data_IF_657193757237
#
_entry.id   IF_657193757237
#
_cell.length_a   1.000
_cell.length_b   1.000
_cell.length_c   1.000
_cell.angle_alpha   90.00
_cell.angle_beta   90.00
_cell.angle_gamma   90.00
#
_symmetry.space_group_name_H-M   'P 1'
#
loop_
_entity.id
_entity.type
_entity.pdbx_description
1 polymer ?
#
# COMPACT_ATOMS: atom_id res chain seq x y z
N UNK A 1 20.32 52.26 19.76
CA UNK A 1 19.90 50.93 19.17
C UNK A 1 18.82 50.68 19.74
N UNK A 2 18.13 50.49 18.22
CA UNK A 2 16.21 50.43 18.45
C UNK A 2 16.51 48.71 18.91
N UNK A 3 15.31 48.32 19.60
CA UNK A 3 14.80 47.56 20.68
C UNK A 3 14.57 46.05 19.57
N UNK A 4 13.88 46.42 18.27
CA UNK A 4 14.45 45.50 17.22
C UNK A 4 15.34 45.22 16.61
N UNK A 5 16.64 45.36 16.78
CA UNK A 5 18.04 45.14 16.55
C UNK A 5 18.89 44.25 17.82
N UNK A 6 18.15 44.43 19.29
CA UNK A 6 18.50 43.58 19.99
C UNK A 6 17.97 42.39 19.56
N UNK A 7 17.00 42.42 19.61
CA UNK A 7 16.05 41.39 19.80
C UNK A 7 16.43 40.25 18.46
N UNK A 8 16.83 41.26 17.22
CA UNK A 8 17.36 40.07 16.05
C UNK A 8 18.73 39.54 16.54
N UNK A 9 19.86 40.15 17.45
CA UNK A 9 20.55 39.73 17.46
C UNK A 9 20.70 38.63 18.43
N UNK A 10 19.53 38.88 19.39
CA UNK A 10 19.62 37.59 20.87
C UNK A 10 18.64 36.09 19.56
N UNK A 11 17.89 36.46 19.11
CA UNK A 11 17.19 35.48 18.17
C UNK A 11 18.65 34.81 17.10
N UNK A 12 19.94 35.53 16.32
CA UNK A 12 20.96 34.58 15.67
C UNK A 12 22.06 34.44 17.24
N UNK A 13 21.77 34.91 18.52
CA UNK A 13 22.47 34.17 19.23
C UNK A 13 22.52 32.81 19.98
N UNK A 14 21.14 32.77 20.02
CA UNK A 14 20.14 31.77 20.07
C UNK A 14 20.53 30.39 19.24
N UNK A 15 20.54 30.89 17.97
CA UNK A 15 19.93 29.30 16.88
C UNK A 15 21.85 29.14 16.50
N UNK A 16 23.08 30.61 17.07
CA UNK A 16 24.30 29.86 16.83
C UNK A 16 24.53 28.99 18.06
N UNK A 17 24.39 29.11 19.43
CA UNK A 17 23.99 28.38 20.53
C UNK A 17 23.73 26.85 20.39
N UNK A 18 22.63 26.63 19.65
CA UNK A 18 21.83 25.36 19.56
C UNK A 18 22.95 24.70 18.15
N UNK A 19 23.25 25.29 17.37
CA UNK A 19 24.05 24.38 16.35
C UNK A 19 25.23 24.44 16.51
N UNK A 20 26.10 25.19 17.43
CA UNK A 20 27.24 24.58 18.15
C UNK A 20 27.48 23.27 19.57
N UNK A 21 26.25 23.59 20.28
CA UNK A 21 25.75 22.32 21.17
C UNK A 21 25.35 21.02 20.43
N UNK A 22 24.75 21.06 19.27
CA UNK A 22 24.59 20.22 18.35
C UNK A 22 25.78 19.42 17.74
N UNK A 23 26.80 20.09 17.42
CA UNK A 23 28.33 19.88 17.12
C UNK A 23 29.16 19.23 17.85
N UNK A 24 29.03 19.66 19.16
CA UNK A 24 29.96 18.91 20.34
C UNK A 24 29.07 17.66 20.63
N UNK A 25 27.96 17.57 20.77
CA UNK A 25 27.35 16.46 21.38
C UNK A 25 26.44 15.30 20.70
N UNK A 26 26.77 15.34 19.17
CA UNK A 26 26.47 14.56 17.92
C UNK A 26 27.63 13.51 18.08
N UNK A 27 27.24 12.13 18.76
CA UNK A 27 27.78 11.10 18.54
C UNK A 27 28.58 11.00 17.02
N UNK A 28 29.83 10.46 17.09
CA UNK A 28 30.47 10.25 15.90
C UNK A 28 29.81 9.12 15.55
N UNK A 29 29.48 8.70 14.03
CA UNK A 29 29.22 7.68 13.36
C UNK A 29 29.70 6.58 13.92
N UNK A 30 29.12 5.85 14.84
CA UNK A 30 29.61 4.32 15.58
C UNK A 30 29.81 3.09 14.28
N UNK A 31 29.45 3.48 13.37
CA UNK A 31 28.99 2.52 12.14
C UNK A 31 30.42 2.96 11.45
N UNK A 32 31.64 1.67 10.88
CA UNK A 32 32.33 1.54 10.23
C UNK A 32 31.92 1.89 8.44
N UNK A 33 32.38 2.63 7.53
CA UNK A 33 32.06 2.42 6.25
C UNK A 33 31.54 1.22 5.61
N UNK A 34 30.45 0.97 5.20
CA UNK A 34 30.22 -0.44 4.70
C UNK A 34 31.53 -0.83 3.88
N UNK A 35 32.21 -2.11 4.06
CA UNK A 35 33.54 -2.54 3.07
C UNK A 35 32.91 -2.13 1.84
N UNK A 36 33.75 -1.83 0.91
CA UNK A 36 33.52 -1.44 -0.60
C UNK A 36 33.79 -2.84 -1.56
N UNK A 37 33.48 -4.05 -0.06
CA UNK A 37 33.86 -5.42 -1.42
C UNK A 37 31.83 -6.04 -0.96
N UNK A 38 31.33 -5.79 -0.27
CA UNK A 38 30.06 -5.84 -0.28
C UNK A 38 29.12 -5.06 -1.45
N UNK A 39 29.76 -3.97 -1.84
CA UNK A 39 29.01 -3.15 -2.32
C UNK A 39 29.27 -3.63 -4.19
N UNK A 40 30.52 -3.79 -4.26
CA UNK A 40 30.69 -4.89 -5.53
C UNK A 40 29.61 -6.57 -5.74
N UNK A 41 29.69 -6.94 -4.96
CA UNK A 41 29.08 -8.51 -5.00
C UNK A 41 27.72 -8.20 -5.12
N UNK A 42 26.96 -7.41 -4.94
CA UNK A 42 25.36 -6.60 -5.00
C UNK A 42 25.17 -5.86 -6.26
N UNK A 43 26.52 -5.14 -6.76
CA UNK A 43 26.81 -4.76 -8.04
C UNK A 43 26.07 -5.45 -9.23
N UNK A 44 24.87 -4.75 -9.18
CA UNK A 44 23.96 -5.88 -10.36
C UNK A 44 24.53 -4.84 -11.75
N UNK A 45 25.45 -5.54 -12.61
CA UNK A 45 25.94 -4.99 -13.95
C UNK A 45 24.49 -4.22 -14.38
N UNK A 46 25.15 -2.50 -14.63
CA UNK A 46 24.84 -1.99 -15.26
C UNK A 46 24.00 -2.43 -16.40
N UNK A 47 22.93 -2.43 -16.65
CA UNK A 47 22.02 -3.37 -18.12
C UNK A 47 22.65 -1.80 -19.23
N UNK A 48 22.89 -2.02 -20.35
CA UNK A 48 22.91 -1.15 -20.88
C UNK A 48 22.05 -0.83 -21.38
N UNK A 49 22.00 0.72 -22.08
CA UNK A 49 20.79 1.42 -22.78
C UNK A 49 19.98 0.73 -23.76
N UNK A 50 20.46 -0.26 -24.22
CA UNK A 50 20.05 -1.10 -25.38
C UNK A 50 19.03 -2.34 -24.66
N UNK A 51 20.30 -2.74 -23.34
CA UNK A 51 19.36 -4.19 -22.29
C UNK A 51 18.37 -3.80 -22.03
N UNK A 52 17.88 -2.37 -21.33
CA UNK A 52 16.89 -1.65 -21.04
C UNK A 52 15.85 -1.32 -21.64
N UNK A 53 15.98 -1.17 -22.97
CA UNK A 53 14.95 -0.87 -23.59
C UNK A 53 14.20 -2.91 -24.13
N UNK A 54 15.09 -3.61 -23.99
CA UNK A 54 14.71 -4.98 -24.92
C UNK A 54 14.11 -5.69 -23.78
N UNK A 55 13.95 -5.34 -22.59
CA UNK A 55 13.21 -6.57 -21.31
C UNK A 55 12.53 -5.65 -21.43
N UNK A 56 11.74 -4.61 -21.79
CA UNK A 56 10.94 -3.96 -20.96
C UNK A 56 9.82 -3.34 -21.84
N UNK A 57 9.57 -3.91 -23.31
CA UNK A 57 8.31 -3.45 -24.10
C UNK A 57 7.10 -4.41 -23.87
N UNK A 58 6.89 -3.88 -22.80
CA UNK A 58 5.18 -4.36 -22.32
C UNK A 58 4.22 -4.84 -23.67
N UNK A 59 4.17 -5.58 -23.70
CA UNK A 59 3.11 -6.02 -25.18
C UNK A 59 1.67 -5.73 -24.29
N UNK A 60 1.35 -4.81 -24.66
CA UNK A 60 -0.40 -4.55 -24.31
C UNK A 60 -0.91 -4.93 -24.88
N UNK A 61 -0.77 -5.58 -26.18
CA UNK A 61 -2.18 -6.43 -26.45
C UNK A 61 -1.98 -7.84 -26.23
N UNK A 62 -1.23 -8.18 -26.15
CA UNK A 62 -0.58 -10.06 -25.34
C UNK A 62 -2.05 -9.54 -23.24
N UNK A 63 -1.24 -8.71 -23.47
CA UNK A 63 -1.67 -8.49 -21.74
C UNK A 63 -3.37 -8.22 -21.79
N UNK A 64 -3.62 -7.64 -22.63
CA UNK A 64 -5.20 -7.13 -22.89
C UNK A 64 -5.95 -8.62 -23.30
N UNK A 65 -5.49 -9.52 -24.54
CA UNK A 65 -5.96 -10.54 -24.52
C UNK A 65 -6.08 -11.43 -23.38
N UNK A 66 -4.72 -11.66 -22.83
CA UNK A 66 -4.80 -12.39 -21.38
C UNK A 66 -5.49 -12.05 -20.21
N UNK A 67 -5.59 -11.21 -19.83
CA UNK A 67 -6.89 -10.35 -19.22
C UNK A 67 -8.26 -10.50 -20.16
N UNK A 68 -8.87 -10.50 -21.18
CA UNK A 68 -9.53 -10.74 -21.53
C UNK A 68 -10.48 -12.54 -21.69
N UNK A 69 -9.54 -13.10 -21.51
CA UNK A 69 -9.65 -14.46 -21.52
C UNK A 69 -9.67 -15.04 -19.85
N UNK A 70 -9.15 -14.61 -19.20
CA UNK A 70 -9.55 -14.33 -17.87
C UNK A 70 -10.31 -14.21 -16.95
N UNK A 71 -10.84 -13.02 -17.81
CA UNK A 71 -12.17 -12.18 -17.37
C UNK A 71 -13.33 -12.96 -16.53
N UNK A 72 -13.58 -14.00 -16.63
CA UNK A 72 -14.42 -15.02 -16.18
C UNK A 72 -13.81 -15.23 -14.06
N UNK A 73 -12.52 -15.66 -14.57
CA UNK A 73 -12.13 -16.22 -13.50
C UNK A 73 -11.85 -15.00 -12.21
N UNK A 74 -11.19 -14.00 -13.18
CA UNK A 74 -11.32 -12.28 -12.45
C UNK A 74 -12.40 -12.17 -11.67
N UNK A 75 -13.17 -11.94 -12.65
CA UNK A 75 -14.03 -11.83 -11.77
C UNK A 75 -14.79 -12.39 -10.84
N UNK A 76 -15.10 -13.71 -10.43
CA UNK A 76 -15.51 -14.46 -9.64
C UNK A 76 -14.83 -14.45 -8.47
N UNK A 77 -13.46 -14.43 -8.84
CA UNK A 77 -12.30 -14.36 -7.54
C UNK A 77 -12.44 -12.86 -7.09
N UNK A 78 -12.55 -11.87 -7.88
CA UNK A 78 -13.13 -10.53 -7.09
C UNK A 78 -14.55 -10.67 -6.41
N UNK A 79 -15.57 -10.83 -7.10
CA UNK A 79 -16.60 -11.06 -6.41
C UNK A 79 -16.60 -11.70 -4.62
N UNK A 80 -15.92 -12.82 -5.23
CA UNK A 80 -15.68 -13.63 -3.80
C UNK A 80 -14.87 -13.09 -2.58
N UNK A 81 -13.51 -12.31 -3.35
CA UNK A 81 -12.78 -11.55 -2.15
C UNK A 81 -13.50 -10.26 -1.75
N UNK A 82 -14.39 -9.33 -2.42
CA UNK A 82 -15.61 -8.72 -2.21
C UNK A 82 -16.40 -9.25 -1.01
N UNK A 83 -17.16 -10.29 -1.10
CA UNK A 83 -17.89 -10.86 -0.09
C UNK A 83 -17.29 -11.17 1.41
N UNK A 84 -16.05 -11.68 1.25
CA UNK A 84 -14.91 -12.20 2.15
C UNK A 84 -14.76 -10.85 2.96
N UNK A 85 -14.99 -9.65 2.02
CA UNK A 85 -14.61 -8.43 2.96
C UNK A 85 -15.85 -7.52 3.44
N UNK A 86 -16.90 -7.59 2.92
CA UNK A 86 -18.25 -6.99 3.18
C UNK A 86 -18.95 -8.01 4.26
N UNK A 87 -18.51 -9.10 5.00
CA UNK A 87 -18.84 -10.29 5.47
C UNK A 87 -18.25 -9.78 7.07
N UNK A 88 -16.78 -9.51 6.86
CA UNK A 88 -16.15 -8.56 7.84
C UNK A 88 -16.72 -7.43 8.30
N UNK A 89 -17.01 -6.85 7.82
CA UNK A 89 -17.36 -5.07 7.89
C UNK A 89 -18.52 -5.05 8.38
N UNK A 90 -19.68 -5.79 7.67
CA UNK A 90 -20.99 -5.94 8.56
C UNK A 90 -20.74 -6.65 9.88
N UNK A 91 -20.38 -7.59 10.27
CA UNK A 91 -20.30 -8.14 11.41
C UNK A 91 -19.23 -7.48 12.61
N UNK A 92 -18.00 -6.72 11.78
CA UNK A 92 -17.55 -5.74 12.71
C UNK A 92 -18.53 -4.53 12.95
N UNK A 93 -19.43 -3.84 11.92
CA UNK A 93 -19.75 -3.10 12.69
C UNK A 93 -21.01 -3.26 13.51
N UNK A 94 -21.39 -4.52 13.68
CA UNK A 94 -22.30 -5.05 14.90
C UNK A 94 -21.88 -5.19 16.21
N UNK A 95 -20.26 -5.14 16.11
CA UNK A 95 -19.54 -5.17 17.11
C UNK A 95 -19.32 -3.78 18.00
N UNK A 96 -19.34 -2.90 17.10
CA UNK A 96 -19.22 -1.48 17.73
C UNK A 96 -20.52 -0.92 17.95
N UNK A 97 -20.11 -0.10 19.37
CA UNK A 97 -20.86 1.16 19.98
C UNK A 97 -21.58 1.83 18.95
N UNK A 98 -22.75 2.51 19.10
CA UNK A 98 -22.91 3.77 18.25
C UNK A 98 -22.10 4.67 17.35
N UNK A 99 -21.46 4.95 18.85
CA UNK A 99 -20.70 6.36 18.22
C UNK A 99 -18.99 5.41 17.05
N UNK A 100 -18.72 4.32 17.66
CA UNK A 100 -17.51 3.83 17.10
C UNK A 100 -18.12 3.19 15.75
N UNK A 101 -19.67 3.18 15.39
CA UNK A 101 -20.24 2.73 13.85
C UNK A 101 -20.40 3.55 13.35
N UNK A 102 -20.16 4.87 13.88
CA UNK A 102 -20.94 6.33 12.94
C UNK A 102 -19.04 6.36 12.70
N UNK A 103 -18.13 6.26 13.56
CA UNK A 103 -16.56 6.46 12.98
C UNK A 103 -16.31 5.82 11.74
N UNK A 104 -16.86 3.98 11.80
CA UNK A 104 -16.26 3.09 11.03
C UNK A 104 -17.12 3.63 9.36
N UNK A 105 -18.33 3.92 9.13
CA UNK A 105 -19.07 4.18 8.22
C UNK A 105 -18.74 5.58 7.51
N UNK A 106 -18.17 6.66 8.62
CA UNK A 106 -17.43 7.58 8.01
C UNK A 106 -16.30 7.51 7.39
N UNK A 107 -15.19 6.76 7.78
CA UNK A 107 -14.16 6.09 7.30
C UNK A 107 -14.10 5.54 5.67
N UNK A 108 -15.61 3.86 6.40
CA UNK A 108 -16.05 3.68 4.83
C UNK A 108 -16.05 4.33 3.32
N UNK A 109 -16.95 5.34 4.03
CA UNK A 109 -17.10 6.53 2.78
C UNK A 109 -16.10 7.04 1.99
N UNK A 110 -15.27 7.92 3.25
CA UNK A 110 -13.77 8.13 2.96
C UNK A 110 -13.10 7.60 1.64
N UNK A 111 -12.96 6.21 1.96
CA UNK A 111 -12.46 5.14 1.24
C UNK A 111 -13.22 4.98 -0.07
N UNK A 112 -14.67 4.47 -0.05
CA UNK A 112 -15.09 4.52 -1.36
C UNK A 112 -15.01 5.42 -1.95
N UNK A 113 -15.18 6.77 -1.18
CA UNK A 113 -14.93 8.14 -2.14
C UNK A 113 -13.77 8.13 -2.96
N UNK A 114 -12.50 7.74 -2.23
CA UNK A 114 -10.97 7.79 -3.01
C UNK A 114 -10.95 6.84 -3.96
N UNK A 115 -11.79 5.70 -3.75
CA UNK A 115 -11.33 4.69 -5.06
C UNK A 115 -12.45 4.88 -6.03
N UNK A 116 -13.68 5.78 -5.51
CA UNK A 116 -14.20 6.42 -7.10
C UNK A 116 -13.83 7.28 -7.77
N UNK A 117 -12.96 8.02 -6.84
CA UNK A 117 -11.74 9.17 -7.81
C UNK A 117 -10.93 8.34 -8.76
N UNK A 118 -10.04 7.67 -8.04
CA UNK A 118 -9.21 6.82 -8.71
C UNK A 118 -10.06 6.12 -10.12
N UNK A 119 -11.06 5.21 -9.89
CA UNK A 119 -11.78 4.75 -10.60
C UNK A 119 -12.21 5.95 -11.93
N UNK A 120 -12.60 7.19 -11.39
CA UNK A 120 -12.50 8.21 -12.45
C UNK A 120 -11.83 8.77 -13.55
N UNK A 121 -10.47 8.35 -13.01
CA UNK A 121 -9.56 8.81 -13.71
C UNK A 121 -9.40 8.27 -15.07
N UNK A 122 -9.68 9.20 -16.41
CA UNK A 122 -9.62 8.73 -17.84
C UNK A 122 -7.84 8.65 -18.31
N UNK A 123 -6.96 8.94 -17.40
CA UNK A 123 -5.90 9.13 -18.08
C UNK A 123 -5.09 7.54 -18.29
N UNK A 124 -4.41 7.74 -19.58
CA UNK A 124 -3.70 6.01 -19.86
C UNK A 124 -2.75 5.89 -19.09
N UNK A 125 -2.37 4.91 -19.03
CA UNK A 125 -1.44 4.14 -17.94
C UNK A 125 -0.12 4.18 -18.85
N UNK A 126 0.52 4.62 -17.60
CA UNK A 126 2.03 4.51 -18.99
C UNK A 126 2.99 3.21 -18.79
N UNK A 127 3.74 2.86 -19.57
CA UNK A 127 4.63 0.92 -19.40
C UNK A 127 4.65 1.26 -18.00
N UNK A 128 5.19 1.67 -17.33
CA UNK A 128 5.91 1.74 -16.26
C UNK A 128 4.95 1.73 -14.84
N UNK A 129 3.65 2.21 -15.00
CA UNK A 129 2.25 1.97 -14.19
C UNK A 129 2.03 1.09 -14.65
N UNK A 130 1.59 0.59 -15.49
CA UNK A 130 1.13 -1.11 -16.11
C UNK A 130 1.72 -2.20 -15.26
N UNK A 131 3.24 -1.80 -15.69
CA UNK A 131 4.36 -2.76 -14.71
C UNK A 131 4.25 -2.69 -13.48
N UNK A 132 4.26 -1.17 -12.74
CA UNK A 132 3.85 -1.46 -11.21
C UNK A 132 3.17 -2.37 -10.51
N UNK A 133 1.88 -2.56 -11.54
CA UNK A 133 0.20 -2.57 -11.28
C UNK A 133 0.79 -4.28 -11.29
N UNK A 134 1.74 -5.00 -12.21
CA UNK A 134 1.67 -6.03 -12.37
C UNK A 134 2.83 -6.97 -11.36
N UNK A 135 3.85 -6.44 -11.18
CA UNK A 135 5.20 -6.59 -9.87
C UNK A 135 4.58 -5.93 -8.45
N UNK A 136 3.63 -5.09 -8.61
CA UNK A 136 3.30 -4.38 -6.88
C UNK A 136 3.07 -5.11 -6.37
N UNK A 137 4.23 -5.81 -5.37
CA UNK A 137 4.22 -6.92 -4.17
C UNK A 137 2.87 -6.31 -3.64
N UNK A 138 2.29 -7.93 -3.12
CA UNK A 138 1.30 -8.53 -2.67
C UNK A 138 1.16 -8.31 -0.89
N UNK A 139 1.28 -7.25 -0.79
CA UNK A 139 1.59 -6.63 0.22
C UNK A 139 -0.28 -6.29 1.01
N UNK A 140 -0.85 -6.34 -0.23
CA UNK A 140 -2.21 -6.38 0.38
C UNK A 140 -2.65 -7.78 1.19
N UNK A 141 -2.28 -8.55 0.55
CA UNK A 141 -2.49 -9.46 1.03
C UNK A 141 -1.82 -10.07 2.65
N UNK A 142 -0.90 -9.61 2.83
CA UNK A 142 -0.17 -9.51 4.21
C UNK A 142 -1.40 -8.65 5.15
N UNK A 143 -2.19 -7.87 4.45
CA UNK A 143 -3.00 -7.19 5.56
C UNK A 143 -4.54 -8.18 5.48
N UNK A 144 -4.81 -8.85 4.63
CA UNK A 144 -5.30 -10.11 4.58
C UNK A 144 -4.49 -11.36 5.68
N UNK A 145 -4.05 -11.57 5.66
CA UNK A 145 -3.40 -12.88 6.31
C UNK A 145 -2.94 -12.44 7.66
N UNK A 146 -2.42 -11.14 7.98
CA UNK A 146 -2.05 -10.64 9.59
C UNK A 146 -3.62 -10.55 10.00
N UNK A 147 -3.32 -11.20 11.77
CA UNK A 147 -4.23 -10.88 12.29
C UNK A 147 -4.00 -9.97 13.49
N UNK A 148 -2.80 -10.12 14.05
CA UNK A 148 -2.06 -9.15 15.34
C UNK A 148 -2.41 -8.09 14.55
N UNK A 149 -1.75 -7.11 13.54
CA UNK A 149 -1.07 -6.04 13.15
C UNK A 149 -2.92 -5.32 12.79
N UNK A 150 -3.78 -6.00 12.30
CA UNK A 150 -4.84 -5.26 11.82
C UNK A 150 -5.81 -5.61 12.69
N UNK A 151 -5.67 -6.35 14.41
CA UNK A 151 -6.65 -5.96 15.28
C UNK A 151 -5.73 -4.62 16.20
N UNK A 152 -4.45 -4.62 16.07
CA UNK A 152 -3.94 -3.29 16.99
C UNK A 152 -4.25 -2.33 16.33
N UNK A 153 -4.59 -2.21 14.69
CA UNK A 153 -4.75 -0.69 14.15
C UNK A 153 -6.18 -0.36 14.54
N UNK A 154 -7.19 -1.76 14.36
CA UNK A 154 -8.35 -1.24 14.92
C UNK A 154 -8.81 -0.91 16.26
N UNK A 155 -8.04 -1.16 17.25
CA UNK A 155 -8.06 -1.29 18.73
C UNK A 155 -7.50 0.38 18.80
N UNK A 156 -6.60 0.90 18.28
CA UNK A 156 -6.21 1.89 18.03
C UNK A 156 -7.32 3.10 17.41
N UNK A 157 -7.57 2.57 16.20
CA UNK A 157 -8.32 3.84 15.35
C UNK A 157 -10.00 3.32 16.36
N UNK A 158 -10.51 2.26 16.89
CA UNK A 158 -11.89 3.04 17.19
C UNK A 158 -11.94 2.35 18.89
N UNK A 159 -10.81 2.39 19.63
CA UNK A 159 -10.80 2.22 21.09
C UNK A 159 -11.55 1.08 21.07
N UNK A 160 -11.41 -0.24 20.51
CA UNK A 160 -11.99 -1.33 21.12
C UNK A 160 -11.62 -2.15 22.61
N UNK A 161 -12.71 -2.06 23.28
CA UNK A 161 -12.56 -2.80 24.32
C UNK A 161 -12.34 -4.28 24.34
N UNK A 162 -11.48 -4.88 25.41
CA UNK A 162 -11.40 -6.34 25.71
C UNK A 162 -12.23 -7.21 25.10
N UNK A 163 -13.53 -7.26 25.35
CA UNK A 163 -14.41 -8.09 24.33
C UNK A 163 -14.63 -7.72 23.33
N UNK A 164 -14.82 -6.78 22.58
CA UNK A 164 -14.74 -6.62 21.15
C UNK A 164 -13.21 -6.51 20.51
N UNK A 165 -12.24 -6.25 20.83
CA UNK A 165 -10.83 -7.03 21.13
C UNK A 165 -10.61 -8.86 20.03
N UNK A 166 -11.53 -9.65 21.62
CA UNK A 166 -11.26 -10.75 20.85
C UNK A 166 -13.04 -11.69 20.16
N UNK A 167 -13.33 -10.91 19.94
CA UNK A 167 -14.92 -11.26 19.00
C UNK A 167 -13.95 -10.54 17.90
N UNK A 168 -13.63 -9.24 17.28
CA UNK A 168 -13.19 -8.67 16.28
C UNK A 168 -11.33 -9.89 15.87
N UNK A 169 -10.76 -10.48 16.96
CA UNK A 169 -9.51 -11.44 16.63
C UNK A 169 -10.26 -12.50 15.36
N UNK A 170 -11.79 -12.73 16.38
CA UNK A 170 -12.69 -14.05 15.76
C UNK A 170 -12.58 -13.74 14.53
N UNK A 171 -13.29 -12.60 13.97
CA UNK A 171 -13.95 -12.55 12.70
C UNK A 171 -12.23 -12.24 11.86
N UNK A 172 -11.40 -11.74 12.24
CA UNK A 172 -10.43 -11.71 11.40
C UNK A 172 -9.41 -12.59 11.12
N UNK A 173 -9.37 -14.22 12.20
CA UNK A 173 -8.92 -15.25 11.76
C UNK A 173 -9.74 -16.04 10.36
N UNK A 174 -11.51 -15.91 11.05
CA UNK A 174 -12.07 -16.33 9.60
C UNK A 174 -12.09 -15.67 8.49
N UNK A 175 -12.32 -14.48 8.18
CA UNK A 175 -11.42 -13.50 7.36
C UNK A 175 -10.18 -13.80 6.80
N UNK A 176 -9.29 -14.34 7.36
CA UNK A 176 -7.97 -15.08 7.03
C UNK A 176 -7.80 -16.21 6.79
N UNK A 177 -8.65 -17.19 7.16
CA UNK A 177 -9.29 -19.07 6.81
C UNK A 177 -9.72 -18.61 5.69
N UNK A 178 -10.64 -17.62 5.22
CA UNK A 178 -11.22 -17.59 3.85
C UNK A 178 -10.85 -17.20 2.37
N UNK A 179 -9.66 -16.19 3.32
CA UNK A 179 -9.16 -15.66 1.94
C UNK A 179 -7.78 -16.81 1.58
N UNK A 180 -7.62 -17.56 2.44
CA UNK A 180 -6.38 -18.68 2.19
C UNK A 180 -6.86 -19.75 1.49
N UNK A 181 -8.03 -19.71 1.96
CA UNK A 181 -8.86 -21.12 0.65
C UNK A 181 -8.90 -20.72 -0.39
N UNK A 182 -9.26 -19.24 -0.45
CA UNK A 182 -9.64 -18.39 -1.91
C UNK A 182 -8.54 -18.42 -2.93
N UNK A 183 -7.83 -18.13 -2.15
CA UNK A 183 -6.06 -17.77 -2.35
C UNK A 183 -5.87 -18.86 -3.08
N UNK A 184 -5.23 -20.33 -2.26
CA UNK A 184 -5.07 -21.47 -2.72
C UNK A 184 -5.36 -22.47 -3.58
N UNK A 185 -7.15 -21.99 -3.98
CA UNK A 185 -8.01 -22.19 -4.93
C UNK A 185 -7.92 -21.68 -6.29
N UNK A 186 -7.26 -20.44 -5.79
CA UNK A 186 -7.40 -19.50 -7.49
C UNK A 186 -6.12 -19.63 -7.89
N UNK A 187 -6.19 -19.57 -9.59
CA UNK A 187 -4.98 -19.27 -10.39
C UNK A 187 -3.91 -17.98 -10.04
N UNK A 188 -2.70 -18.26 -9.44
CA UNK A 188 -1.86 -16.72 -9.32
C UNK A 188 -1.76 -15.73 -10.36
N UNK A 189 -2.20 -15.83 -11.66
CA UNK A 189 -2.39 -15.19 -12.98
C UNK A 189 -3.42 -14.44 -12.56
N UNK A 190 -4.69 -15.28 -12.42
CA UNK A 190 -5.88 -14.46 -12.24
C UNK A 190 -5.69 -13.31 -11.09
N UNK A 191 -5.49 -14.01 -9.59
CA UNK A 191 -4.89 -12.89 -8.72
C UNK A 191 -4.04 -11.51 -8.93
N UNK A 192 -2.85 -11.63 -9.80
CA UNK A 192 -2.16 -10.42 -10.52
C UNK A 192 -2.96 -9.47 -11.16
N UNK A 193 -3.68 -10.14 -12.19
CA UNK A 193 -4.50 -9.59 -13.49
C UNK A 193 -5.77 -9.08 -13.04
N UNK A 194 -5.77 -9.55 -11.58
CA UNK A 194 -7.10 -8.82 -10.96
C UNK A 194 -6.98 -7.26 -10.91
N UNK A 195 -6.18 -6.89 -10.37
CA UNK A 195 -6.00 -5.23 -10.27
C UNK A 195 -6.08 -4.29 -11.45
N UNK A 196 -5.52 -5.24 -13.06
CA UNK A 196 -5.89 -4.36 -14.33
C UNK A 196 -6.42 -4.62 -15.11
N UNK A 197 -7.56 -5.88 -14.84
CA UNK A 197 -8.78 -6.16 -15.44
C UNK A 197 -9.76 -4.43 -15.48
N UNK A 198 -10.04 -4.23 -14.26
CA UNK A 198 -10.44 -2.82 -14.42
C UNK A 198 -10.56 -1.77 -14.69
N UNK A 199 -8.91 -1.79 -15.44
CA UNK A 199 -8.22 -0.72 -16.08
C UNK A 199 -7.59 -0.85 -17.46
N UNK A 200 -8.38 -2.20 -18.09
CA UNK A 200 -7.99 -3.03 -19.07
C UNK A 200 -8.11 -1.62 -20.34
N UNK A 201 -9.72 -0.79 -20.07
CA UNK A 201 -9.28 0.11 -21.24
C UNK A 201 -8.10 1.00 -21.14
N UNK A 202 -7.76 1.34 -20.16
CA UNK A 202 -6.72 2.64 -19.66
C UNK A 202 -5.23 1.90 -19.84
N UNK A 203 -5.19 0.29 -20.12
CA UNK A 203 -4.21 -0.50 -20.34
C UNK A 203 -3.91 -0.55 -22.11
N UNK A 204 -4.99 -0.71 -22.68
CA UNK A 204 -5.08 -0.74 -24.21
C UNK A 204 -4.65 -0.23 -25.06
N UNK A 205 -4.56 0.87 -24.89
CA UNK A 205 -4.04 2.35 -26.04
C UNK A 205 -2.51 2.72 -25.01
N UNK A 206 -1.35 3.33 -26.09
CA UNK A 206 -0.62 3.44 -25.60
C UNK A 206 -0.37 5.14 -24.97
N UNK A 207 0.15 5.82 -23.99
CA UNK A 207 -0.19 6.69 -23.48
C UNK A 207 0.79 7.69 -24.39
N UNK A 208 0.30 8.84 -24.96
CA UNK A 208 0.66 9.83 -25.82
C UNK A 208 2.12 10.18 -24.92
#
# INVERSE_FOLDING_TARGET
MSQRVFVALLTVGVFIAGYLSRMWTEPRPTVPPAPAALTREFSRPALTPAEKRSERQLDRAKLVAEIQKLRPQIEAYSTQMQEIDSEFDREFAQLLSPAQREKFLASQKRWAERDAKRAAKRDLLSDEEIQREQDRSMTWVYWKVTVTPRLEMLTREYSLDANQQNATRALLTLRRNKFIALFDSTPHVSIRLSRLAPLIERVAAPAK
#
